data_IF_949491907830
#
_entry.id   IF_949491907830
#
_cell.length_a   1.000
_cell.length_b   1.000
_cell.length_c   1.000
_cell.angle_alpha   90.00
_cell.angle_beta   90.00
_cell.angle_gamma   90.00
#
_symmetry.space_group_name_H-M   'P 1'
#
loop_
_entity.id
_entity.type
_entity.pdbx_description
1 polymer ?
#
# COMPACT_ATOMS: atom_id res chain seq x y z
N UNK A 1 -6.10 6.89 22.01
CA UNK A 1 -6.25 5.49 22.43
C UNK A 1 -5.17 4.96 22.72
N UNK A 2 -4.76 4.34 24.14
CA UNK A 2 -3.61 3.58 24.09
C UNK A 2 -3.74 2.23 23.46
N UNK A 3 -2.38 1.78 22.95
CA UNK A 3 -3.08 0.11 22.90
C UNK A 3 -1.55 -0.60 23.54
N UNK A 4 -1.48 -1.30 23.92
CA UNK A 4 -0.28 -2.27 24.35
C UNK A 4 0.62 -2.80 23.31
N UNK A 5 1.76 -3.09 23.36
CA UNK A 5 2.91 -3.37 22.21
C UNK A 5 3.63 -4.52 23.32
N UNK A 6 4.47 -5.43 22.61
CA UNK A 6 4.95 -6.38 23.71
C UNK A 6 6.50 -6.17 23.01
N UNK A 7 7.15 -5.76 24.02
CA UNK A 7 8.81 -5.35 23.43
C UNK A 7 9.83 -6.64 24.49
N UNK A 8 10.43 -7.13 23.83
CA UNK A 8 11.07 -8.40 24.10
C UNK A 8 10.48 -9.11 25.32
N UNK A 9 9.55 -9.33 25.55
CA UNK A 9 8.39 -10.09 26.31
C UNK A 9 7.24 -9.92 27.07
N UNK A 10 7.83 -7.69 27.05
CA UNK A 10 7.04 -7.51 28.35
C UNK A 10 6.38 -6.34 27.46
N UNK A 11 4.78 -5.91 28.22
CA UNK A 11 3.70 -5.66 27.68
C UNK A 11 4.18 -3.99 28.66
N UNK A 12 4.06 -3.68 27.46
CA UNK A 12 3.84 -1.67 27.38
C UNK A 12 2.86 -1.15 26.93
N UNK A 13 2.49 0.08 27.31
CA UNK A 13 1.66 0.94 27.48
C UNK A 13 2.23 1.78 26.28
N UNK A 14 1.21 2.45 25.01
CA UNK A 14 1.63 3.43 24.25
C UNK A 14 0.85 3.64 23.97
N UNK A 15 0.57 5.41 23.20
CA UNK A 15 -0.41 6.10 22.43
C UNK A 15 -0.61 5.54 21.23
N UNK A 16 -1.71 5.54 20.84
CA UNK A 16 -2.17 4.24 19.28
C UNK A 16 -2.31 5.32 18.24
N UNK A 17 -1.53 5.32 17.77
CA UNK A 17 -1.63 6.16 16.07
C UNK A 17 -2.24 5.48 14.97
N UNK A 18 -2.95 6.04 13.83
CA UNK A 18 -3.64 4.92 13.05
C UNK A 18 -2.63 4.07 12.43
N UNK A 19 -1.76 4.58 11.99
CA UNK A 19 -0.49 3.66 11.67
C UNK A 19 0.65 4.28 12.55
N UNK A 20 1.97 2.63 12.51
CA UNK A 20 3.17 2.98 13.13
C UNK A 20 4.06 2.32 12.70
N UNK A 21 5.00 3.20 12.77
CA UNK A 21 6.04 3.02 11.94
C UNK A 21 6.98 1.87 12.95
N UNK A 22 7.30 0.96 12.54
CA UNK A 22 8.60 -0.81 13.29
C UNK A 22 9.59 -0.36 12.54
N UNK A 23 10.74 0.63 13.23
CA UNK A 23 12.09 0.20 12.45
C UNK A 23 13.16 -0.93 13.80
N UNK A 24 13.61 -1.17 12.88
CA UNK A 24 14.46 -2.50 13.69
C UNK A 24 15.89 -1.82 14.12
N UNK A 25 15.80 -1.30 15.37
CA UNK A 25 16.86 -0.98 16.11
C UNK A 25 17.40 -1.63 16.71
N UNK A 26 18.01 -2.83 15.74
CA UNK A 26 19.17 -3.81 16.46
C UNK A 26 18.18 -4.55 17.64
N UNK A 27 17.63 -5.93 17.37
CA UNK A 27 17.83 -6.83 18.44
C UNK A 27 16.28 -7.19 18.84
N UNK A 28 15.46 -5.92 19.04
CA UNK A 28 14.53 -5.79 20.06
C UNK A 28 13.28 -6.97 19.28
N UNK A 29 12.42 -7.78 19.76
CA UNK A 29 11.45 -8.45 19.34
C UNK A 29 10.21 -7.68 19.48
N UNK A 30 9.85 -5.96 18.72
CA UNK A 30 8.71 -5.29 19.20
C UNK A 30 7.73 -6.16 18.90
N UNK A 31 6.51 -6.65 19.10
CA UNK A 31 5.03 -7.08 18.54
C UNK A 31 4.13 -6.56 19.12
N UNK A 32 2.90 -5.93 17.95
CA UNK A 32 1.43 -5.29 17.91
C UNK A 32 0.51 -6.00 18.28
N UNK A 33 0.13 -6.38 18.99
CA UNK A 33 -1.05 -7.92 19.31
C UNK A 33 -2.44 -7.01 18.65
N UNK A 34 -2.78 -5.87 18.64
CA UNK A 34 -3.69 -5.19 18.55
C UNK A 34 -3.88 -4.92 16.70
N UNK A 35 -2.50 -5.22 15.68
CA UNK A 35 -2.76 -5.09 14.59
C UNK A 35 -2.68 -6.21 13.85
N UNK A 36 -2.41 -6.18 12.73
CA UNK A 36 -2.18 -6.92 11.21
C UNK A 36 -1.18 -6.80 10.84
N UNK A 37 -0.28 -7.42 11.51
CA UNK A 37 1.64 -7.24 11.04
C UNK A 37 1.40 -7.56 9.43
N UNK A 38 1.63 -6.77 8.57
CA UNK A 38 1.87 -7.38 7.56
C UNK A 38 3.02 -7.91 6.74
N UNK A 39 3.68 -8.81 6.25
CA UNK A 39 4.47 -9.63 5.93
C UNK A 39 4.78 -9.40 4.90
N UNK A 40 6.26 -9.54 3.90
CA UNK A 40 6.96 -9.45 2.59
C UNK A 40 5.61 -11.07 2.13
N UNK A 41 5.74 -11.95 2.49
CA UNK A 41 5.02 -13.93 1.99
C UNK A 41 3.37 -13.16 2.31
N UNK A 42 2.95 -12.23 3.09
CA UNK A 42 1.35 -12.22 3.05
C UNK A 42 1.27 -10.52 1.70
N UNK A 43 2.37 -10.14 1.54
CA UNK A 43 1.82 -9.13 0.61
C UNK A 43 2.36 -9.89 -0.67
N UNK A 44 3.29 -11.10 -1.11
CA UNK A 44 3.52 -11.44 -2.28
C UNK A 44 2.30 -12.35 -2.47
N UNK A 45 1.62 -13.51 -1.47
CA UNK A 45 0.36 -14.43 -1.43
C UNK A 45 -0.81 -13.34 -1.89
N UNK A 46 -0.89 -12.10 -1.48
CA UNK A 46 -1.84 -11.34 -2.13
C UNK A 46 -2.00 -11.02 -3.10
N UNK A 47 -0.67 -10.32 -3.39
CA UNK A 47 -0.60 -10.37 -5.19
C UNK A 47 -1.14 -11.50 -6.24
N UNK A 48 -0.40 -12.65 -5.85
CA UNK A 48 -0.96 -13.60 -6.54
C UNK A 48 -2.34 -14.35 -6.51
N UNK A 49 -3.12 -13.71 -5.61
CA UNK A 49 -4.58 -14.14 -5.03
C UNK A 49 -5.65 -12.82 -6.05
N UNK A 50 -5.08 -11.59 -6.19
CA UNK A 50 -5.54 -10.83 -6.91
C UNK A 50 -5.59 -10.71 -8.57
N UNK A 51 -7.21 -10.68 -9.17
CA UNK A 51 -6.88 -10.49 -10.75
C UNK A 51 -6.30 -9.30 -10.91
N UNK A 52 -6.92 -8.36 -10.29
CA UNK A 52 -7.02 -6.49 -10.69
C UNK A 52 -6.10 -5.79 -9.25
N UNK A 53 -5.45 -4.90 -9.79
CA UNK A 53 -5.11 -3.84 -8.49
C UNK A 53 -5.64 -2.44 -8.40
N UNK A 54 -6.14 -2.23 -7.23
CA UNK A 54 -7.35 -1.68 -7.29
C UNK A 54 -6.49 0.00 -7.78
N UNK A 55 -7.61 0.79 -7.78
CA UNK A 55 -6.94 1.99 -8.60
C UNK A 55 -5.90 2.84 -7.29
N UNK A 56 -6.67 2.50 -5.81
CA UNK A 56 -5.72 3.29 -4.95
C UNK A 56 -4.93 2.63 -4.57
N UNK A 57 -4.43 1.35 -4.47
CA UNK A 57 -3.24 0.92 -4.65
C UNK A 57 -2.16 0.84 -5.77
N UNK A 58 -3.10 1.00 -7.07
CA UNK A 58 -2.17 1.93 -8.36
C UNK A 58 -1.32 3.10 -7.70
N UNK A 59 -2.52 3.92 -7.47
CA UNK A 59 -1.65 5.56 -7.23
C UNK A 59 -1.48 4.95 -5.82
N UNK A 60 -1.17 4.89 -4.88
CA UNK A 60 0.00 4.65 -3.91
C UNK A 60 1.58 3.94 -4.69
N UNK A 61 1.09 3.01 -5.33
CA UNK A 61 2.52 2.66 -6.48
C UNK A 61 3.30 3.58 -6.97
N UNK A 62 2.45 4.15 -7.78
CA UNK A 62 2.90 5.51 -8.76
C UNK A 62 3.62 6.40 -7.32
N UNK A 63 3.14 6.04 -6.25
CA UNK A 63 3.83 7.71 -5.24
C UNK A 63 5.27 6.64 -4.88
N UNK A 64 5.17 5.67 -4.85
CA UNK A 64 6.50 4.95 -4.40
C UNK A 64 7.45 4.90 -5.55
N UNK A 65 7.00 4.36 -6.74
CA UNK A 65 7.62 4.66 -8.22
C UNK A 65 7.32 5.61 -8.90
N UNK A 66 7.35 6.65 -8.65
CA UNK A 66 7.08 8.10 -10.04
C UNK A 66 7.50 7.72 -11.30
N UNK A 67 8.67 7.32 -11.54
CA UNK A 67 9.36 7.09 -12.94
C UNK A 67 9.00 5.13 -13.31
N UNK A 68 8.01 4.08 -12.83
CA UNK A 68 7.96 3.04 -13.40
C UNK A 68 7.22 2.77 -14.73
N UNK A 69 7.04 3.94 -15.63
CA UNK A 69 7.01 4.32 -16.97
C UNK A 69 6.42 3.48 -17.87
N UNK A 70 5.36 2.83 -16.88
CA UNK A 70 4.20 1.56 -17.68
C UNK A 70 2.92 1.48 -16.66
N UNK A 71 1.77 1.25 -17.17
CA UNK A 71 0.54 1.11 -16.36
C UNK A 71 0.97 0.11 -15.39
N UNK A 72 0.63 0.62 -13.99
CA UNK A 72 0.15 -0.20 -12.68
C UNK A 72 -0.97 -1.33 -12.83
N UNK A 73 -0.98 -2.25 -13.55
CA UNK A 73 -1.86 -3.01 -13.83
C UNK A 73 -1.03 -4.88 -13.29
N UNK A 74 -1.79 -5.79 -13.54
CA UNK A 74 -1.61 -6.98 -13.17
C UNK A 74 -0.56 -7.50 -13.97
N UNK A 75 -1.47 -7.57 -15.45
CA UNK A 75 -0.24 -7.81 -16.47
C UNK A 75 1.22 -7.23 -16.82
N UNK A 76 1.41 -6.06 -16.66
CA UNK A 76 2.87 -5.43 -16.63
C UNK A 76 3.80 -5.57 -15.54
N UNK A 77 3.01 -5.71 -14.07
CA UNK A 77 3.68 -5.89 -12.88
C UNK A 77 4.01 -7.82 -13.03
N UNK A 78 3.33 -8.66 -13.51
CA UNK A 78 3.78 -10.17 -13.65
C UNK A 78 5.03 -10.15 -14.44
N UNK A 79 5.61 -9.32 -15.63
CA UNK A 79 6.57 -8.93 -15.83
C UNK A 79 8.24 -8.26 -15.62
N UNK A 80 7.53 -8.02 -14.14
CA UNK A 80 8.69 -7.13 -13.17
C UNK A 80 8.64 -8.18 -12.02
N UNK A 81 9.77 -7.68 -11.13
CA UNK A 81 10.59 -8.45 -10.53
C UNK A 81 9.71 -8.79 -9.22
N UNK A 82 10.11 -9.74 -8.42
CA UNK A 82 9.28 -10.19 -7.08
C UNK A 82 9.12 -8.75 -6.73
N UNK A 83 9.81 -8.31 -6.30
CA UNK A 83 10.23 -7.05 -5.33
C UNK A 83 8.68 -5.74 -5.44
N UNK A 84 8.69 -6.15 -7.34
CA UNK A 84 7.50 -4.64 -7.43
C UNK A 84 6.54 -5.53 -7.23
N UNK A 85 6.18 -7.00 -7.48
CA UNK A 85 5.15 -7.52 -7.24
C UNK A 85 4.54 -7.91 -5.92
N UNK A 86 5.55 -7.60 -5.15
CA UNK A 86 4.90 -7.55 -3.60
C UNK A 86 4.56 -6.24 -3.32
N UNK A 87 5.55 -5.02 -3.62
CA UNK A 87 4.74 -4.07 -3.27
C UNK A 87 3.34 -3.49 -3.90
N UNK A 88 2.84 -3.79 -5.09
CA UNK A 88 1.90 -3.61 -5.30
C UNK A 88 1.07 -4.52 -4.00
N UNK A 89 1.42 -6.15 -4.06
CA UNK A 89 0.42 -7.19 -3.01
C UNK A 89 0.24 -6.28 -1.61
N UNK A 90 1.42 -5.54 -1.26
CA UNK A 90 1.38 -4.80 0.15
C UNK A 90 0.43 -3.50 -0.10
N UNK A 91 0.47 -2.98 -1.18
CA UNK A 91 -0.65 -1.70 -0.98
C UNK A 91 -2.07 -2.21 -1.35
N UNK A 92 -2.13 -2.90 -2.13
CA UNK A 92 -3.66 -3.78 -1.89
C UNK A 92 -4.63 -4.61 -1.26
N UNK A 93 -3.65 -5.30 -0.13
CA UNK A 93 -3.58 -5.83 1.10
C UNK A 93 -4.08 -4.57 2.24
N UNK A 94 -3.26 -3.37 1.97
CA UNK A 94 -3.33 -2.73 2.97
C UNK A 94 -4.71 -1.79 2.78
N UNK A 95 -5.31 -1.58 1.34
CA UNK A 95 -6.11 -1.00 1.47
C UNK A 95 -7.54 -1.48 1.80
N UNK A 96 -7.10 -3.18 1.59
CA UNK A 96 -8.57 -4.10 2.09
C UNK A 96 -8.48 -4.08 3.42
N UNK A 97 -7.68 -4.24 3.95
CA UNK A 97 -7.62 -3.84 5.79
C UNK A 97 -8.07 -3.15 6.31
N UNK A 98 -7.19 -1.87 5.75
CA UNK A 98 -8.23 -0.33 5.85
C UNK A 98 -10.02 -0.29 6.20
N UNK A 99 -9.80 -0.51 4.93
CA UNK A 99 -11.84 -0.64 4.06
C UNK A 99 -12.85 -1.55 5.32
N UNK A 100 -11.98 -2.83 5.74
CA UNK A 100 -12.55 -3.19 6.86
C UNK A 100 -12.51 -2.57 8.43
N UNK A 101 -11.95 -1.74 8.22
CA UNK A 101 -11.29 -0.59 10.24
C UNK A 101 -10.74 -1.84 11.01
N UNK A 102 -9.69 -2.66 10.38
CA UNK A 102 -8.87 -3.22 11.15
C UNK A 102 -7.50 -2.16 10.93
N UNK A 103 -6.67 -2.18 11.97
CA UNK A 103 -5.69 -1.52 12.74
C UNK A 103 -4.17 -2.49 11.79
N UNK A 104 -3.58 -1.94 11.17
CA UNK A 104 -2.41 -2.53 10.47
C UNK A 104 -1.03 -1.94 10.85
N UNK A 105 0.12 -2.77 10.79
CA UNK A 105 1.54 -2.27 10.56
C UNK A 105 2.21 -3.36 9.43
N UNK A 106 3.15 -2.75 8.93
CA UNK A 106 4.02 -3.46 8.11
C UNK A 106 5.21 -3.97 8.69
N UNK A 107 5.71 -4.85 8.26
CA UNK A 107 6.99 -5.87 9.00
C UNK A 107 8.04 -5.56 7.57
N UNK A 108 9.39 -4.90 7.55
CA UNK A 108 9.70 -5.09 6.81
C UNK A 108 9.93 -4.94 5.74
N UNK A 109 8.61 -3.65 4.87
CA UNK A 109 8.20 -3.38 3.73
C UNK A 109 9.03 -3.13 2.82
N UNK A 110 10.36 -2.84 2.78
CA UNK A 110 11.17 -2.80 2.13
C UNK A 110 11.81 -3.34 1.61
N UNK A 111 11.39 -4.86 2.00
CA UNK A 111 12.33 -6.16 1.49
C UNK A 111 12.06 -5.99 -0.27
N UNK A 112 12.83 -6.34 -0.71
CA UNK A 112 12.74 -6.50 -2.28
C UNK A 112 12.81 -5.58 -3.05
N UNK A 113 12.49 -4.16 -2.11
CA UNK A 113 12.35 -3.07 -3.00
C UNK A 113 13.92 -2.01 -2.86
N UNK A 114 14.06 -1.86 -4.03
CA UNK A 114 15.75 -0.86 -4.56
C UNK A 114 15.67 0.09 -3.47
N UNK A 115 16.91 0.78 -3.05
CA UNK A 115 17.38 2.14 -2.08
C UNK A 115 16.50 3.14 -2.34
N UNK A 116 16.53 3.16 -3.55
CA UNK A 116 16.09 4.78 -4.03
C UNK A 116 14.23 5.19 -3.69
N UNK A 117 13.93 3.71 -3.42
CA UNK A 117 12.55 3.86 -3.45
C UNK A 117 12.18 3.69 -2.10
N UNK A 118 12.68 3.56 -1.33
CA UNK A 118 12.47 2.93 0.12
C UNK A 118 12.30 4.49 0.76
N UNK A 119 12.75 5.20 0.65
CA UNK A 119 12.02 6.85 1.27
C UNK A 119 10.67 7.12 0.98
N UNK A 120 10.66 7.23 -0.46
CA UNK A 120 9.18 7.30 -1.02
C UNK A 120 7.97 6.12 -0.32
N UNK A 121 8.14 4.98 -0.06
CA UNK A 121 7.41 4.11 0.31
C UNK A 121 7.01 4.62 2.37
N UNK A 122 7.61 5.68 2.72
CA UNK A 122 7.72 6.16 3.66
C UNK A 122 6.34 7.35 3.91
N UNK A 123 7.03 7.92 2.60
CA UNK A 123 5.39 8.65 2.52
C UNK A 123 4.15 8.63 2.15
N UNK A 124 3.97 6.92 1.53
CA UNK A 124 2.90 6.14 1.46
C UNK A 124 2.03 6.00 3.11
N UNK A 125 2.77 5.80 4.01
CA UNK A 125 2.78 5.80 5.31
C UNK A 125 2.25 7.20 6.15
N UNK A 126 3.01 7.77 5.74
CA UNK A 126 2.49 9.41 6.34
C UNK A 126 1.62 9.34 6.00
N UNK A 127 0.94 9.41 4.64
CA UNK A 127 -0.46 9.75 4.19
C UNK A 127 -1.62 8.92 4.93
N UNK A 128 -0.82 7.39 4.91
CA UNK A 128 -2.15 6.85 5.70
C UNK A 128 -2.24 7.46 7.25
N UNK A 129 -1.51 7.83 7.50
CA UNK A 129 -1.89 8.31 9.31
C UNK A 129 -2.42 9.42 9.74
N UNK A 130 -2.08 10.41 8.54
CA UNK A 130 -3.43 11.92 8.33
C UNK A 130 -4.51 11.76 7.96
N UNK A 131 -5.10 12.07 8.11
CA UNK A 131 -6.91 11.82 7.64
C UNK A 131 -7.01 12.58 6.88
N UNK A 132 -6.64 14.30 6.76
CA UNK A 132 -6.87 15.15 5.80
C UNK A 132 -6.10 14.51 4.65
N UNK A 133 -4.72 14.34 4.67
CA UNK A 133 -3.84 13.66 3.80
C UNK A 133 -4.92 12.18 2.91
N UNK A 134 -5.48 11.35 3.35
CA UNK A 134 -5.95 9.90 2.96
C UNK A 134 -7.26 10.72 2.18
N UNK A 135 -8.10 12.29 3.12
CA UNK A 135 -9.37 12.44 2.07
C UNK A 135 -9.35 12.89 0.82
N UNK A 136 -7.52 14.13 0.84
CA UNK A 136 -7.49 14.49 -0.24
C UNK A 136 -6.75 13.71 -1.54
N UNK A 137 -6.32 12.09 -0.69
CA UNK A 137 -5.72 11.29 -1.97
C UNK A 137 -6.92 10.51 -2.55
N UNK A 138 -8.23 10.16 -1.77
CA UNK A 138 -9.17 9.59 -2.28
C UNK A 138 -9.59 10.64 -3.11
N UNK A 139 -10.16 11.70 -2.88
CA UNK A 139 -10.77 12.61 -3.61
C UNK A 139 -9.89 12.43 -5.31
N UNK A 140 -8.62 12.88 -4.99
CA UNK A 140 -8.20 12.57 -6.44
C UNK A 140 -7.99 11.78 -7.11
N UNK A 141 -8.11 9.74 -6.65
CA UNK A 141 -7.73 9.24 -7.57
C UNK A 141 -9.21 9.03 -7.84
N UNK A 142 -10.25 9.46 -6.79
CA UNK A 142 -11.83 9.31 -7.77
C UNK A 142 -12.04 10.09 -9.13
N UNK A 143 -11.31 11.69 -8.56
CA UNK A 143 -11.81 12.94 -9.69
C UNK A 143 -11.16 12.14 -11.17
N UNK A 144 -9.64 11.49 -10.88
CA UNK A 144 -8.85 10.72 -12.09
C UNK A 144 -9.98 9.92 -12.83
N UNK A 145 -10.68 8.80 -12.52
CA UNK A 145 -11.29 7.40 -12.45
C UNK A 145 -12.99 8.40 -13.22
N UNK A 146 -13.56 9.06 -12.94
CA UNK A 146 -14.71 10.00 -13.42
C UNK A 146 -13.86 10.36 -15.00
N UNK A 147 -12.79 10.74 -15.41
CA UNK A 147 -12.47 11.10 -16.57
C UNK A 147 -12.04 10.36 -17.66
N UNK A 148 -11.76 8.88 -17.07
CA UNK A 148 -11.54 7.64 -18.46
C UNK A 148 -12.81 7.40 -18.81
N UNK A 149 -13.49 7.13 -18.10
CA UNK A 149 -14.93 6.84 -18.09
C UNK A 149 -15.54 7.59 -19.85
N UNK A 150 -15.34 8.98 -19.46
CA UNK A 150 -16.18 10.38 -20.42
C UNK A 150 -15.23 9.86 -21.85
N UNK A 151 -14.13 9.70 -22.23
CA UNK A 151 -13.33 9.30 -23.59
C UNK A 151 -13.27 8.30 -24.35
N UNK A 152 -14.36 7.17 -23.85
CA UNK A 152 -14.24 5.66 -24.52
C UNK A 152 -15.72 5.91 -25.45
N UNK A 153 -16.28 7.34 -25.79
CA UNK A 153 -17.27 6.63 -26.82
C UNK A 153 -16.87 7.84 -27.90
N UNK A 154 -16.65 7.53 -29.18
CA UNK A 154 -16.51 8.18 -30.48
C UNK A 154 -15.71 7.33 -31.53
N UNK A 155 -16.38 6.55 -31.83
CA UNK A 155 -16.17 6.71 -33.86
C UNK A 155 -16.50 5.15 -34.13
N UNK A 156 -17.79 4.70 -33.88
CA UNK A 156 -18.42 4.10 -34.84
C UNK A 156 -18.52 5.14 -36.35
N UNK A 157 -17.12 4.77 -36.88
CA UNK A 157 -17.71 5.29 -38.87
C UNK A 157 -18.88 4.32 -39.20
N UNK A 158 -19.59 4.77 -39.79
CA UNK A 158 -20.69 4.14 -40.96
C UNK A 158 -20.43 4.82 -41.81
N UNK A 159 -19.59 4.39 -43.10
CA UNK A 159 -19.88 4.61 -44.31
C UNK A 159 -18.20 4.13 -44.98
N UNK A 160 -18.83 3.44 -46.23
CA UNK A 160 -18.21 2.98 -47.63
C UNK A 160 -18.33 1.82 -48.24
#
# INVERSE_FOLDING_TARGET
>A
MTETIIVNGEPHQIEAKRATLVFNAGGDRIQYPGRVMITAEMSLNRYREIDEIDQFAAAMFEMVIPDFGRQVCKAELDQCSDGLQQLAGLLSLTVWLLSRKHSIGWSYPESGLHPKYQANLADVIIMLTDGEAIGKFVRRVAANTCRVDKSGHGNADIGG
#
